data_IF_287073123427
#
_entry.id   IF_287073123427
#
_cell.length_a   1.000
_cell.length_b   1.000
_cell.length_c   1.000
_cell.angle_alpha   90.00
_cell.angle_beta   90.00
_cell.angle_gamma   90.00
#
_symmetry.space_group_name_H-M   'P 1'
#
loop_
_entity.id
_entity.type
_entity.pdbx_description
1 polymer ?
#
# COMPACT_ATOMS: atom_id res chain seq x y z
N UNK A 1 4.67 -39.42 -63.85
CA UNK A 1 4.91 -39.59 -62.40
C UNK A 1 4.94 -37.93 -62.44
N UNK A 2 4.13 -37.20 -61.66
CA UNK A 2 4.81 -36.03 -61.10
C UNK A 2 4.83 -36.05 -59.32
N UNK A 3 6.03 -35.80 -59.07
CA UNK A 3 6.72 -35.23 -57.64
C UNK A 3 6.42 -34.22 -56.84
N UNK A 4 5.78 -35.05 -55.79
CA UNK A 4 4.78 -34.59 -54.79
C UNK A 4 5.78 -33.26 -53.68
N UNK A 5 6.46 -32.14 -53.71
CA UNK A 5 6.84 -31.79 -53.18
C UNK A 5 6.79 -30.90 -51.82
N UNK A 6 6.87 -31.74 -50.74
CA UNK A 6 7.21 -31.65 -49.80
C UNK A 6 7.07 -29.85 -48.66
N UNK A 7 6.29 -29.08 -48.78
CA UNK A 7 6.84 -27.60 -48.23
C UNK A 7 6.59 -28.49 -46.82
N UNK A 8 8.37 -27.70 -46.46
CA UNK A 8 8.29 -27.62 -44.92
C UNK A 8 7.62 -26.19 -43.77
N UNK A 9 6.94 -26.34 -43.26
CA UNK A 9 6.79 -25.77 -42.40
C UNK A 9 7.76 -25.56 -41.49
N UNK A 10 8.01 -24.29 -41.68
CA UNK A 10 9.10 -23.48 -40.78
C UNK A 10 8.25 -23.31 -39.23
N UNK A 11 8.62 -23.59 -38.19
CA UNK A 11 8.35 -23.72 -36.88
C UNK A 11 9.01 -22.62 -36.83
N UNK A 12 7.89 -21.14 -36.05
CA UNK A 12 8.73 -19.78 -35.80
C UNK A 12 9.45 -20.07 -34.62
N UNK A 13 10.26 -19.25 -34.20
CA UNK A 13 11.49 -19.41 -32.81
C UNK A 13 10.03 -18.84 -31.74
N UNK A 14 10.44 -20.07 -30.85
CA UNK A 14 9.84 -20.00 -29.53
C UNK A 14 10.42 -18.51 -28.75
N UNK A 15 10.33 -18.00 -28.28
CA UNK A 15 10.59 -16.55 -27.49
C UNK A 15 10.66 -17.26 -26.50
N UNK A 16 12.04 -17.83 -25.85
CA UNK A 16 12.10 -17.94 -24.48
C UNK A 16 11.26 -16.67 -23.35
N UNK A 17 10.32 -16.73 -22.82
CA UNK A 17 10.13 -16.03 -22.03
C UNK A 17 11.01 -15.94 -20.85
N UNK A 18 12.04 -14.79 -20.31
CA UNK A 18 12.51 -14.48 -19.54
C UNK A 18 12.41 -14.92 -18.39
N UNK A 19 12.71 -15.19 -16.83
CA UNK A 19 12.63 -16.15 -16.40
C UNK A 19 11.88 -14.84 -15.19
N UNK A 20 10.42 -14.51 -14.62
CA UNK A 20 10.15 -13.66 -14.09
C UNK A 20 10.45 -13.42 -13.24
N UNK A 21 11.27 -11.67 -12.04
CA UNK A 21 11.49 -11.68 -11.29
C UNK A 21 10.45 -11.71 -9.65
N UNK A 22 10.87 -11.46 -8.53
CA UNK A 22 10.34 -11.95 -7.50
C UNK A 22 10.02 -10.22 -7.08
N UNK A 23 9.28 -9.88 -6.58
CA UNK A 23 8.85 -8.29 -5.92
C UNK A 23 8.78 -8.60 -4.21
N UNK A 24 8.60 -7.39 -3.46
CA UNK A 24 8.07 -7.35 -1.86
C UNK A 24 7.33 -6.14 -1.92
N UNK A 25 6.17 -6.42 -1.72
CA UNK A 25 4.75 -6.11 -0.94
C UNK A 25 4.66 -5.76 0.11
N UNK A 26 4.71 -4.10 0.63
CA UNK A 26 4.70 -4.24 1.89
C UNK A 26 3.69 -3.08 2.46
N UNK A 27 2.91 -3.80 3.60
CA UNK A 27 1.64 -2.54 3.94
C UNK A 27 2.68 -1.31 4.59
N UNK A 28 1.50 -0.11 4.61
CA UNK A 28 2.49 1.32 5.25
C UNK A 28 2.02 1.10 6.74
N UNK A 29 0.85 0.78 7.06
CA UNK A 29 0.32 1.35 8.56
C UNK A 29 0.42 0.49 9.51
N UNK A 30 0.97 0.51 10.44
CA UNK A 30 1.47 -0.09 11.68
C UNK A 30 2.54 -1.57 10.65
N UNK A 31 2.92 -1.03 9.40
CA UNK A 31 3.78 -2.65 9.11
C UNK A 31 5.31 -1.75 8.57
N UNK A 32 5.65 -1.17 8.12
CA UNK A 32 6.23 0.41 7.71
C UNK A 32 6.53 1.26 8.92
N UNK A 33 5.26 1.98 9.18
CA UNK A 33 4.75 2.82 9.78
C UNK A 33 4.29 2.52 11.79
N UNK A 34 4.59 2.91 12.50
CA UNK A 34 3.52 3.03 13.73
C UNK A 34 2.74 4.03 13.66
N UNK A 35 1.63 3.06 13.12
CA UNK A 35 0.35 3.82 13.78
C UNK A 35 -0.49 4.56 11.69
N UNK A 36 -0.81 5.58 11.73
CA UNK A 36 -1.92 5.83 10.21
C UNK A 36 -1.00 6.83 9.71
N UNK A 37 -0.76 6.45 8.51
CA UNK A 37 -0.41 7.44 7.64
C UNK A 37 -1.76 8.64 6.99
N UNK A 38 -2.23 8.02 7.03
CA UNK A 38 -3.83 8.77 6.40
C UNK A 38 -4.15 9.44 7.78
N UNK A 39 -3.98 8.86 8.96
CA UNK A 39 -4.18 9.76 9.63
C UNK A 39 -2.90 10.88 10.28
N UNK A 40 -2.07 10.91 10.13
CA UNK A 40 -0.86 12.12 10.18
C UNK A 40 -1.11 13.10 8.52
N UNK A 41 -1.12 12.38 8.12
CA UNK A 41 -1.83 13.26 6.78
C UNK A 41 -3.12 14.10 6.93
N UNK A 42 -3.77 13.56 7.30
CA UNK A 42 -5.34 14.69 7.68
C UNK A 42 -5.02 15.59 8.75
N UNK A 43 -3.96 15.26 10.04
CA UNK A 43 -3.37 16.08 11.03
C UNK A 43 -2.58 17.18 10.72
N UNK A 44 -1.94 16.96 9.45
CA UNK A 44 -1.34 18.10 8.74
C UNK A 44 -2.01 18.99 8.06
N UNK A 45 -2.53 18.36 6.75
CA UNK A 45 -3.77 18.91 6.13
C UNK A 45 -4.24 20.11 7.39
N UNK A 46 -5.05 19.82 7.97
CA UNK A 46 -5.67 20.57 8.91
C UNK A 46 -4.72 21.43 9.72
N UNK A 47 -3.63 21.23 10.11
CA UNK A 47 -2.65 22.73 10.43
C UNK A 47 -2.35 23.38 8.97
N UNK A 48 -2.64 23.20 8.08
CA UNK A 48 -2.21 23.49 7.03
C UNK A 48 -3.52 24.49 6.41
N UNK A 49 -4.73 24.32 7.10
CA UNK A 49 -5.89 24.95 6.72
C UNK A 49 -6.29 24.46 4.95
N UNK A 50 -5.37 22.93 4.63
CA UNK A 50 -6.40 22.45 3.86
C UNK A 50 -7.79 21.94 3.94
N UNK A 51 -8.28 22.15 5.22
CA UNK A 51 -9.77 21.68 5.29
C UNK A 51 -10.20 22.59 6.44
N UNK A 52 -11.47 22.85 6.72
CA UNK A 52 -12.35 24.19 7.71
C UNK A 52 -11.99 23.07 8.75
N UNK A 53 -12.00 23.72 10.03
CA UNK A 53 -12.28 23.39 11.46
C UNK A 53 -13.45 22.41 11.58
N UNK A 54 -14.55 23.27 10.41
CA UNK A 54 -16.02 21.94 11.10
C UNK A 54 -15.73 20.80 10.19
N UNK A 55 -14.84 20.54 8.84
CA UNK A 55 -14.83 19.89 8.23
C UNK A 55 -13.76 18.34 8.80
N UNK A 56 -12.86 18.92 9.64
CA UNK A 56 -12.13 18.39 10.41
C UNK A 56 -12.75 17.75 11.74
N UNK A 57 -13.30 18.42 12.42
CA UNK A 57 -13.91 17.75 13.47
C UNK A 57 -15.69 17.08 12.81
N UNK A 58 -16.06 16.75 11.71
CA UNK A 58 -17.27 15.85 10.84
C UNK A 58 -16.37 14.95 11.01
N UNK A 59 -15.14 14.92 10.41
CA UNK A 59 -14.19 13.92 9.65
C UNK A 59 -13.66 12.79 10.86
N UNK A 60 -13.20 13.64 12.07
CA UNK A 60 -12.61 13.04 12.96
C UNK A 60 -13.50 12.57 14.17
N UNK A 61 -14.88 12.87 14.26
CA UNK A 61 -15.86 12.18 14.64
C UNK A 61 -16.77 11.15 14.18
N UNK A 62 -16.82 10.76 12.81
CA UNK A 62 -17.07 10.00 12.21
C UNK A 62 -16.59 8.87 12.22
N UNK A 63 -14.91 9.22 12.19
CA UNK A 63 -14.37 8.19 12.44
C UNK A 63 -14.31 7.23 13.81
N UNK A 64 -14.38 8.23 14.62
CA UNK A 64 -14.32 7.92 16.01
C UNK A 64 -16.01 7.39 16.31
N UNK A 65 -16.86 7.18 15.82
CA UNK A 65 -18.16 6.69 15.61
C UNK A 65 -18.00 5.49 14.84
N UNK A 66 -17.39 5.34 13.74
CA UNK A 66 -16.90 4.05 12.95
C UNK A 66 -16.30 2.93 13.90
N UNK A 67 -15.39 3.56 14.54
CA UNK A 67 -14.46 2.50 15.78
C UNK A 67 -15.63 2.17 16.81
N UNK A 68 -16.38 2.68 17.09
CA UNK A 68 -17.69 2.43 18.21
C UNK A 68 -18.53 1.64 17.69
N UNK A 69 -19.04 1.34 16.71
CA UNK A 69 -20.34 1.28 16.34
C UNK A 69 -20.30 -0.19 15.29
N UNK A 70 -19.17 -0.43 14.59
CA UNK A 70 -18.92 -1.38 13.89
C UNK A 70 -19.85 -1.52 12.21
N UNK A 71 -19.56 -2.16 11.46
CA UNK A 71 -19.86 -1.77 9.98
C UNK A 71 -20.96 -1.66 9.57
N UNK A 72 -21.51 -0.37 9.02
CA UNK A 72 -22.81 -0.32 8.03
C UNK A 72 -21.73 0.31 6.51
N UNK A 73 -21.70 -0.68 5.71
CA UNK A 73 -21.51 -0.17 3.79
C UNK A 73 -21.63 1.38 3.56
N UNK A 74 -22.64 1.17 3.86
CA UNK A 74 -23.58 2.56 3.43
C UNK A 74 -22.81 3.85 4.06
N UNK A 75 -22.27 4.11 5.41
CA UNK A 75 -21.63 5.12 5.98
C UNK A 75 -20.18 5.12 5.92
N UNK A 76 -19.67 4.08 5.02
CA UNK A 76 -18.20 4.03 4.84
C UNK A 76 -18.04 4.39 3.57
N UNK A 77 -19.26 4.55 2.45
CA UNK A 77 -19.27 5.60 1.23
C UNK A 77 -19.16 7.10 1.56
N UNK A 78 -19.94 7.39 2.14
CA UNK A 78 -20.21 9.12 2.55
C UNK A 78 -18.99 9.57 3.48
N UNK A 79 -18.19 8.80 4.16
CA UNK A 79 -16.95 9.31 5.00
C UNK A 79 -16.09 9.43 3.83
N UNK A 80 -16.06 8.68 2.73
CA UNK A 80 -14.96 8.49 1.62
C UNK A 80 -14.92 10.01 0.57
N UNK A 81 -16.45 9.99 0.31
CA UNK A 81 -16.73 11.18 -0.57
C UNK A 81 -16.94 12.41 0.31
N UNK A 82 -16.81 12.54 1.44
CA UNK A 82 -16.58 13.45 2.34
C UNK A 82 -15.07 14.14 2.13
N UNK A 83 -14.40 12.98 2.42
CA UNK A 83 -12.53 12.95 2.47
C UNK A 83 -12.47 13.42 1.35
N UNK A 84 -13.11 13.43 0.07
CA UNK A 84 -12.68 13.52 -1.13
C UNK A 84 -13.01 15.05 -1.82
N UNK A 85 -13.84 15.50 -1.11
CA UNK A 85 -14.94 16.81 -1.33
C UNK A 85 -13.56 17.81 -0.32
N UNK A 86 -13.12 17.46 0.50
CA UNK A 86 -11.78 18.27 1.33
C UNK A 86 -10.79 18.64 0.30
N UNK A 87 -10.04 17.59 -0.30
CA UNK A 87 -9.18 18.18 -1.57
C UNK A 87 -9.34 18.33 -2.62
N UNK A 88 -11.12 18.76 -3.18
CA UNK A 88 -11.54 18.91 -4.47
C UNK A 88 -10.82 20.68 -4.60
N UNK A 89 -10.61 20.98 -5.73
CA UNK A 89 -9.98 22.24 -5.90
C UNK A 89 -8.74 22.83 -5.38
N UNK A 90 -8.06 22.04 -4.79
CA UNK A 90 -6.57 21.98 -4.47
C UNK A 90 -5.78 22.31 -5.17
N UNK A 91 -4.38 22.39 -5.48
CA UNK A 91 -3.41 22.51 -6.88
C UNK A 91 -3.22 20.94 -6.14
N UNK A 92 -2.68 19.74 -6.85
CA UNK A 92 -1.53 18.87 -6.92
C UNK A 92 0.11 19.35 -6.11
N UNK A 93 0.14 20.43 -6.64
CA UNK A 93 1.37 20.84 -6.06
C UNK A 93 1.65 21.19 -4.83
N UNK A 94 0.54 21.81 -3.90
CA UNK A 94 0.03 22.18 -2.32
C UNK A 94 -0.17 20.96 -1.84
N UNK A 95 -0.85 19.84 -2.56
CA UNK A 95 -0.39 18.34 -2.18
C UNK A 95 0.99 17.50 -2.15
N UNK A 96 1.85 17.64 -3.28
CA UNK A 96 2.59 17.16 -3.03
C UNK A 96 3.64 18.02 -1.50
N UNK A 97 3.56 19.03 -1.82
CA UNK A 97 4.38 20.12 -0.31
C UNK A 97 4.05 19.25 0.61
N UNK A 98 2.70 19.44 0.95
CA UNK A 98 2.02 18.90 2.09
C UNK A 98 2.78 17.12 2.88
N UNK A 99 2.48 16.42 1.40
CA UNK A 99 2.92 15.14 1.59
C UNK A 99 4.56 14.79 2.20
N UNK A 100 5.22 15.95 1.90
CA UNK A 100 6.61 16.08 1.75
C UNK A 100 6.79 16.27 3.47
N UNK A 101 6.00 17.17 4.06
CA UNK A 101 6.16 17.67 4.97
C UNK A 101 5.67 16.70 6.20
N UNK A 102 4.65 16.14 5.53
CA UNK A 102 3.85 14.74 6.52
C UNK A 102 5.08 13.95 6.94
N UNK A 103 5.80 13.52 5.60
CA UNK A 103 7.19 12.62 6.03
C UNK A 103 8.02 13.55 6.96
N UNK A 104 8.55 14.24 6.81
CA UNK A 104 9.92 14.78 7.64
C UNK A 104 9.23 15.43 9.14
N UNK A 105 8.19 15.95 9.15
CA UNK A 105 7.63 16.00 10.50
C UNK A 105 6.83 14.77 11.25
N UNK A 106 6.68 13.72 10.61
CA UNK A 106 6.09 12.90 11.69
C UNK A 106 6.27 11.21 11.02
N UNK A 107 6.62 11.07 9.85
CA UNK A 107 6.59 9.55 9.51
C UNK A 107 7.80 8.96 9.92
N UNK A 108 9.00 9.73 9.18
CA UNK A 108 10.14 9.80 9.40
C UNK A 108 10.41 8.87 11.34
N UNK A 109 9.92 9.05 11.73
CA UNK A 109 10.21 9.40 13.43
C UNK A 109 9.58 8.25 13.76
N UNK A 110 8.26 7.39 13.06
CA UNK A 110 7.74 6.81 13.21
C UNK A 110 7.75 5.57 12.20
N UNK A 111 8.76 5.17 11.91
CA UNK A 111 9.00 4.26 11.17
C UNK A 111 9.78 3.22 11.90
N UNK A 112 9.32 1.86 11.42
CA UNK A 112 9.69 0.46 12.45
C UNK A 112 10.90 0.19 11.58
N UNK A 113 12.18 0.14 12.18
CA UNK A 113 13.67 -0.02 12.10
C UNK A 113 14.15 -1.26 11.14
N UNK A 114 13.56 -2.30 12.18
CA UNK A 114 13.45 -3.80 11.48
C UNK A 114 12.68 -3.98 10.18
N UNK A 115 11.62 -3.14 9.97
CA UNK A 115 10.45 -3.50 8.30
C UNK A 115 11.17 -2.58 7.21
N UNK A 116 12.23 -1.60 7.81
CA UNK A 116 12.61 -1.18 6.98
C UNK A 116 13.91 -1.69 6.84
N UNK A 117 14.64 -2.09 7.25
CA UNK A 117 15.92 -3.34 6.54
C UNK A 117 15.12 -4.65 5.97
N UNK A 118 14.19 -4.64 6.30
CA UNK A 118 13.33 -6.19 5.63
C UNK A 118 13.29 -5.68 4.46
N UNK A 119 12.70 -4.38 4.07
CA UNK A 119 12.47 -3.56 2.58
C UNK A 119 14.01 -3.59 1.73
N UNK A 120 14.58 -3.03 2.69
CA UNK A 120 15.99 -2.65 1.92
C UNK A 120 16.89 -3.93 1.62
N UNK A 121 16.61 -5.14 2.15
CA UNK A 121 17.49 -6.13 2.56
C UNK A 121 17.00 -7.32 0.92
N UNK A 122 15.65 -6.91 0.77
CA UNK A 122 14.76 -6.86 -0.73
C UNK A 122 15.61 -6.44 -1.64
N UNK A 123 15.60 -4.90 -1.75
CA UNK A 123 16.25 -4.23 -2.95
C UNK A 123 17.72 -4.82 -3.29
N UNK A 124 18.47 -5.32 -1.96
CA UNK A 124 19.84 -5.62 -2.05
C UNK A 124 20.41 -6.98 -2.88
N UNK A 125 18.85 -7.70 -2.78
CA UNK A 125 18.99 -8.93 -2.96
C UNK A 125 18.14 -8.58 -4.65
N UNK A 126 18.23 -8.17 -4.94
CA UNK A 126 17.65 -7.46 -6.21
C UNK A 126 16.44 -7.36 -6.55
N UNK A 127 15.44 -7.79 -5.60
CA UNK A 127 13.88 -7.46 -5.58
C UNK A 127 13.52 -6.06 -5.99
N UNK A 128 12.18 -5.91 -6.38
CA UNK A 128 11.18 -4.90 -6.54
C UNK A 128 10.96 -4.84 -5.66
N UNK A 129 10.83 -3.54 -4.47
CA UNK A 129 9.82 -3.03 -3.25
C UNK A 129 8.72 -1.77 -3.61
N UNK A 130 8.22 -2.55 -3.64
CA UNK A 130 6.32 -1.89 -3.55
C UNK A 130 5.85 -1.25 -2.11
N UNK A 131 5.66 -0.51 -2.04
CA UNK A 131 4.96 0.12 -1.03
C UNK A 131 3.20 -0.40 -1.43
N UNK A 132 2.02 -0.75 -0.71
CA UNK A 132 0.91 -0.69 -0.93
C UNK A 132 -0.23 -0.20 0.13
N UNK A 133 -0.66 0.61 -0.48
CA UNK A 133 -1.49 1.44 1.00
C UNK A 133 -3.03 2.48 0.55
N UNK A 134 -3.91 1.99 1.70
CA UNK A 134 -4.70 2.95 1.38
C UNK A 134 -5.05 4.80 1.22
N UNK A 135 -3.98 5.02 1.86
CA UNK A 135 -3.33 6.78 1.83
C UNK A 135 -3.04 6.94 0.43
N UNK A 136 -3.29 8.48 0.33
CA UNK A 136 -3.13 9.29 -1.04
C UNK A 136 -1.57 8.47 -1.77
N UNK A 137 -2.01 8.29 -3.13
CA UNK A 137 -0.74 7.85 -3.91
C UNK A 137 0.71 8.93 -3.81
N UNK A 138 0.56 9.86 -3.49
CA UNK A 138 1.39 11.00 -3.38
C UNK A 138 1.94 10.45 -2.00
N UNK A 139 1.65 10.60 -0.63
CA UNK A 139 2.15 9.92 0.10
C UNK A 139 3.21 8.73 0.38
N UNK A 140 2.07 7.84 -0.50
CA UNK A 140 3.19 6.84 -0.47
C UNK A 140 4.10 6.68 -1.46
N UNK A 141 4.34 7.64 -2.81
CA UNK A 141 5.66 7.96 -3.47
C UNK A 141 6.74 8.84 -2.76
N UNK A 142 6.12 9.32 -1.78
CA UNK A 142 6.99 10.18 -0.75
C UNK A 142 7.50 9.20 -0.08
N UNK A 143 7.35 8.60 0.72
CA UNK A 143 7.41 7.42 1.71
C UNK A 143 8.56 6.33 0.59
N UNK A 144 8.15 5.70 0.03
CA UNK A 144 9.01 5.03 -1.13
C UNK A 144 10.50 5.51 -1.89
N UNK A 145 10.29 6.31 -2.01
CA UNK A 145 11.59 7.69 -2.18
C UNK A 145 12.51 7.63 -1.38
N UNK A 146 11.83 8.29 -0.20
CA UNK A 146 12.80 8.54 0.79
C UNK A 146 13.41 7.23 1.53
N UNK A 147 12.88 6.23 1.64
CA UNK A 147 13.50 4.83 1.84
C UNK A 147 14.03 4.37 0.52
N UNK A 148 14.33 5.12 -0.71
CA UNK A 148 15.35 4.26 -1.83
C UNK A 148 14.51 3.19 -1.89
N UNK A 149 12.95 2.91 -2.02
CA UNK A 149 11.94 1.90 -2.67
C UNK A 149 11.90 1.62 -4.23
N UNK A 150 11.10 0.75 -4.58
CA UNK A 150 11.17 0.94 -6.17
C UNK A 150 9.64 1.70 -6.38
N UNK A 151 8.94 2.23 -5.33
CA UNK A 151 7.43 2.58 -5.48
C UNK A 151 6.55 2.54 -5.16
N UNK A 152 4.98 3.07 -4.89
CA UNK A 152 4.12 2.77 -3.95
C UNK A 152 3.25 2.97 -5.19
N UNK A 153 1.92 2.08 -4.35
CA UNK A 153 0.28 1.54 -4.79
C UNK A 153 -0.50 2.34 -3.52
N UNK A 154 -0.99 3.46 -4.19
CA UNK A 154 -1.98 4.31 -2.98
C UNK A 154 -2.84 4.52 -3.99
N UNK A 155 -3.58 5.62 -3.25
CA UNK A 155 -5.25 5.10 -3.72
C UNK A 155 -4.76 6.52 -4.69
N UNK A 156 -5.80 6.76 -5.25
CA UNK A 156 -5.42 8.19 -6.38
C UNK A 156 -7.21 8.57 -6.96
N UNK A 157 -6.52 9.94 -6.70
CA UNK A 157 -7.08 11.41 -6.86
C UNK A 157 -7.10 11.41 -8.23
N UNK A 158 -8.32 11.50 -8.65
CA UNK A 158 -8.18 12.34 -10.22
C UNK A 158 -7.74 13.80 -10.18
N UNK A 159 -7.04 13.87 -11.68
CA UNK A 159 -6.43 15.55 -11.44
C UNK A 159 -6.90 15.70 -13.28
N UNK A 160 -7.18 17.36 -13.01
CA UNK A 160 -7.56 17.81 -14.22
C UNK A 160 -6.65 19.30 -14.40
N UNK A 161 -6.02 19.80 -15.08
CA UNK A 161 -5.39 20.56 -15.15
C UNK A 161 -4.75 21.21 -13.69
N UNK A 162 -3.93 20.87 -13.15
CA UNK A 162 -3.02 20.50 -12.13
C UNK A 162 -4.08 20.68 -11.04
N UNK A 163 -5.20 20.66 -10.72
CA UNK A 163 -6.30 20.71 -10.11
C UNK A 163 -6.92 19.58 -9.70
N UNK A 164 -7.24 19.25 -7.95
CA UNK A 164 -7.85 18.08 -7.55
C UNK A 164 -9.32 17.97 -7.93
N UNK A 165 -9.89 16.78 -8.59
CA UNK A 165 -11.18 17.20 -8.72
C UNK A 165 -12.44 16.30 -7.67
N UNK A 166 -11.70 16.06 -6.60
CA UNK A 166 -12.37 15.33 -5.10
C UNK A 166 -12.78 13.95 -5.77
N UNK A 167 -12.36 13.45 -7.22
CA UNK A 167 -13.39 12.40 -7.38
C UNK A 167 -11.78 10.67 -7.69
N UNK A 168 -12.36 9.84 -7.21
CA UNK A 168 -11.33 9.01 -7.23
C UNK A 168 -11.10 8.08 -8.95
N UNK A 169 -9.93 8.24 -8.92
CA UNK A 169 -8.96 7.17 -10.34
C UNK A 169 -9.44 5.85 -9.76
N UNK A 170 -10.50 5.00 -10.29
CA UNK A 170 -10.90 3.88 -9.60
C UNK A 170 -10.98 3.84 -8.17
N UNK A 171 -10.71 2.27 -7.86
CA UNK A 171 -11.03 2.21 -6.43
C UNK A 171 -10.06 2.47 -5.20
N UNK A 172 -10.37 2.61 -4.22
CA UNK A 172 -9.46 2.81 -2.49
C UNK A 172 -8.66 1.81 -2.85
N UNK A 173 -7.44 1.63 -2.55
CA UNK A 173 -6.37 0.61 -2.24
C UNK A 173 -6.60 0.10 -0.56
N UNK A 174 -7.07 -0.80 -0.37
CA UNK A 174 -7.92 -1.35 0.33
C UNK A 174 -8.30 -2.95 0.58
N UNK A 175 -7.56 -3.31 1.57
CA UNK A 175 -8.65 -4.71 1.77
C UNK A 175 -8.21 -6.15 0.08
N UNK A 176 -9.63 -6.31 -0.58
CA UNK A 176 -9.42 -7.04 -2.16
C UNK A 176 -8.82 -6.21 -3.08
N UNK A 177 -8.77 -4.81 -2.91
CA UNK A 177 -8.17 -4.23 -4.03
C UNK A 177 -6.41 -4.21 -4.14
N UNK A 178 -5.97 -3.80 -2.74
CA UNK A 178 -4.74 -4.76 -2.58
C UNK A 178 -4.20 -5.35 -3.41
N UNK A 179 -5.24 -6.66 -3.89
CA UNK A 179 -5.24 -8.13 -4.16
C UNK A 179 -4.98 -7.81 -5.94
N UNK A 180 -5.81 -6.91 -6.25
CA UNK A 180 -6.00 -6.58 -7.45
C UNK A 180 -4.94 -5.61 -7.81
N UNK A 181 -4.59 -4.54 -7.73
CA UNK A 181 -3.73 -3.81 -8.08
C UNK A 181 -1.89 -4.37 -7.66
N UNK A 182 -1.51 -5.63 -6.72
CA UNK A 182 -0.52 -6.06 -6.83
C UNK A 182 -0.40 -7.46 -8.43
N UNK A 183 -1.44 -7.76 -8.54
CA UNK A 183 -1.65 -8.50 -9.66
C UNK A 183 -1.43 -7.77 -11.07
N UNK A 184 -1.88 -6.59 -11.19
CA UNK A 184 -2.09 -5.75 -12.12
C UNK A 184 -0.68 -4.70 -12.29
N UNK A 185 -0.01 -4.69 -11.34
CA UNK A 185 1.81 -4.57 -11.32
C UNK A 185 2.16 -5.45 -12.04
N UNK A 186 1.82 -6.88 -10.92
CA UNK A 186 3.05 -7.81 -11.57
C UNK A 186 3.07 -8.17 -12.93
N UNK A 187 2.05 -8.23 -13.54
CA UNK A 187 1.59 -8.54 -15.12
C UNK A 187 2.41 -7.27 -15.64
N UNK A 188 2.02 -6.12 -15.61
CA UNK A 188 2.83 -4.62 -16.18
C UNK A 188 4.50 -5.13 -16.27
N UNK A 189 5.02 -5.58 -14.97
CA UNK A 189 6.34 -5.10 -14.99
C UNK A 189 6.87 -6.72 -15.07
N UNK A 190 6.08 -8.07 -15.42
CA UNK A 190 6.53 -9.31 -15.79
C UNK A 190 7.35 -10.01 -14.39
N UNK A 191 6.60 -9.69 -13.31
CA UNK A 191 6.63 -10.14 -11.95
C UNK A 191 6.25 -11.59 -11.52
N UNK A 192 6.94 -12.42 -10.91
CA UNK A 192 5.92 -13.67 -9.90
C UNK A 192 5.66 -13.50 -8.42
N UNK A 193 4.15 -13.46 -8.55
CA UNK A 193 3.56 -13.40 -7.11
C UNK A 193 3.36 -14.68 -6.77
N UNK A 194 4.17 -15.66 -7.41
CA UNK A 194 4.61 -16.80 -6.52
C UNK A 194 5.92 -17.08 -6.05
N UNK A 195 7.19 -16.10 -6.62
CA UNK A 195 8.07 -15.89 -6.28
C UNK A 195 8.53 -15.01 -4.81
N UNK A 196 7.10 -13.82 -5.03
CA UNK A 196 7.09 -12.56 -4.41
C UNK A 196 6.62 -12.78 -2.74
N UNK A 197 6.64 -11.90 -2.24
CA UNK A 197 6.18 -11.62 -0.47
C UNK A 197 5.60 -10.65 -0.41
N UNK A 198 5.15 -10.62 0.43
CA UNK A 198 3.99 -9.77 0.97
C UNK A 198 4.00 -9.23 2.43
N UNK A 199 4.02 -8.16 3.51
CA UNK A 199 4.02 -7.84 4.54
C UNK A 199 3.02 -7.35 4.90
N UNK A 200 2.54 -7.54 6.46
CA UNK A 200 1.16 -6.96 6.74
C UNK A 200 0.76 -7.15 7.94
N UNK A 201 0.13 -5.95 8.82
CA UNK A 201 0.10 -6.21 10.09
C UNK A 201 -1.46 -6.56 10.35
N UNK A 202 -2.14 -6.30 9.00
CA UNK A 202 -4.09 -6.38 9.25
C UNK A 202 -4.35 -7.58 8.59
N UNK A 203 -5.58 -8.01 9.10
CA UNK A 203 -6.65 -9.38 8.64
C UNK A 203 -7.44 -8.80 7.34
N UNK A 204 -7.68 -7.70 6.64
CA UNK A 204 -7.60 -7.21 5.38
C UNK A 204 -7.07 -6.95 5.03
N UNK A 205 -5.56 -7.67 4.79
CA UNK A 205 -5.24 -7.85 3.96
C UNK A 205 -4.84 -9.07 3.40
N UNK A 206 -5.32 -10.31 4.09
CA UNK A 206 -5.54 -11.46 3.81
C UNK A 206 -5.45 -11.43 1.98
N UNK A 207 -6.43 -10.61 1.28
CA UNK A 207 -6.12 -11.10 -0.16
C UNK A 207 -4.56 -10.99 -0.83
N UNK A 208 -4.16 -10.08 0.01
CA UNK A 208 -2.67 -9.57 -0.71
C UNK A 208 -2.12 -10.40 -0.56
N UNK A 209 -2.02 -10.78 1.17
CA UNK A 209 -1.03 -11.97 1.54
C UNK A 209 -1.13 -13.00 0.91
N UNK A 210 -2.41 -13.71 0.96
CA UNK A 210 -3.20 -14.68 -0.34
C UNK A 210 -2.39 -15.29 -1.56
N UNK A 211 -1.87 -13.65 -1.87
CA UNK A 211 -2.21 -13.71 -3.92
C UNK A 211 -0.63 -13.90 -3.95
N UNK A 212 0.43 -14.22 -3.26
CA UNK A 212 2.02 -14.62 -3.07
C UNK A 212 2.19 -15.58 -2.42
N UNK A 213 3.24 -15.86 -2.88
CA UNK A 213 4.01 -17.57 -2.57
C UNK A 213 4.86 -17.10 -1.12
N UNK A 214 5.13 -16.27 -0.45
CA UNK A 214 6.31 -15.47 0.38
C UNK A 214 5.23 -14.60 1.48
N UNK A 215 4.04 -14.95 2.27
CA UNK A 215 3.37 -14.56 2.94
C UNK A 215 3.70 -13.91 4.31
N UNK A 216 4.32 -12.74 4.86
CA UNK A 216 4.63 -12.70 6.38
C UNK A 216 3.73 -11.80 7.02
N UNK A 217 3.46 -11.86 7.95
CA UNK A 217 2.61 -11.34 9.25
C UNK A 217 3.33 -10.21 9.79
N UNK A 218 3.56 -8.98 9.75
CA UNK A 218 4.61 -8.02 10.86
C UNK A 218 3.55 -6.98 11.84
N UNK A 219 3.24 -7.32 13.02
CA UNK A 219 3.00 -6.37 13.98
C UNK A 219 1.19 -7.05 14.15
N UNK A 220 0.76 -8.45 13.74
CA UNK A 220 -0.23 -8.27 13.18
C UNK A 220 -1.46 -8.40 14.46
N UNK A 221 -2.73 -8.13 13.61
CA UNK A 221 -3.89 -8.41 14.82
C UNK A 221 -4.25 -9.58 15.39
N UNK A 222 -4.91 -9.56 15.91
CA UNK A 222 -5.57 -11.15 16.71
C UNK A 222 -6.00 -11.91 15.36
N UNK A 223 -6.64 -11.28 13.93
CA UNK A 223 -7.40 -12.25 13.58
C UNK A 223 -5.97 -13.10 12.46
N UNK A 224 -5.08 -11.79 11.92
CA UNK A 224 -4.13 -12.24 11.11
C UNK A 224 -2.94 -13.16 11.70
N UNK A 225 -3.17 -12.88 13.44
CA UNK A 225 -2.14 -13.86 14.42
C UNK A 225 -2.46 -15.54 14.01
N UNK A 226 -4.35 -15.51 14.40
CA UNK A 226 -4.78 -16.98 14.35
C UNK A 226 -4.30 -17.12 12.69
N UNK A 227 -4.74 -16.72 11.91
CA UNK A 227 -4.93 -17.12 10.62
C UNK A 227 -3.10 -17.47 10.08
N UNK A 228 -2.46 -16.50 10.35
CA UNK A 228 -0.98 -17.52 10.15
C UNK A 228 -0.55 -18.06 10.93
N UNK A 229 -0.98 -18.22 11.96
CA UNK A 229 -0.81 -19.52 13.04
C UNK A 229 -0.99 -20.81 12.11
N UNK A 230 -2.42 -20.81 11.63
CA UNK A 230 -2.48 -21.79 10.98
C UNK A 230 -2.38 -22.38 9.93
N UNK A 231 -1.88 -21.11 8.85
CA UNK A 231 -1.11 -21.52 7.55
C UNK A 231 0.39 -21.69 7.99
N UNK A 232 1.13 -21.66 8.95
CA UNK A 232 2.49 -21.51 9.10
C UNK A 232 3.29 -20.63 8.24
N UNK A 233 2.74 -19.38 8.38
CA UNK A 233 2.89 -18.53 8.22
C UNK A 233 4.41 -17.95 9.14
N UNK A 234 5.33 -16.85 8.41
CA UNK A 234 6.29 -16.36 9.53
C UNK A 234 5.66 -15.08 10.36
N UNK A 235 5.63 -14.27 11.70
CA UNK A 235 5.09 -13.81 11.90
C UNK A 235 6.37 -13.02 12.61
N UNK A 236 6.43 -11.86 12.33
CA UNK A 236 7.16 -10.85 13.27
C UNK A 236 6.72 -9.57 13.76
N UNK A 237 6.92 -9.85 15.12
CA UNK A 237 5.97 -8.61 16.79
C UNK A 237 7.24 -8.19 17.32
N UNK A 238 7.53 -6.93 16.50
CA UNK A 238 8.17 -6.00 16.77
C UNK A 238 7.75 -5.13 17.88
N UNK A 239 6.49 -5.22 18.11
CA UNK A 239 5.83 -4.46 19.34
C UNK A 239 6.17 -5.09 20.55
N UNK A 240 6.20 -6.41 20.78
CA UNK A 240 6.26 -6.86 21.97
C UNK A 240 8.25 -6.77 21.92
N UNK A 241 9.24 -6.78 21.04
CA UNK A 241 10.25 -6.77 21.39
C UNK A 241 10.57 -5.37 21.99
N UNK A 242 10.24 -4.23 21.47
CA UNK A 242 10.47 -3.14 22.11
C UNK A 242 9.68 -2.79 23.31
N UNK A 243 8.60 -3.16 23.94
CA UNK A 243 8.05 -3.61 24.91
C UNK A 243 8.88 -4.25 25.97
N UNK A 244 9.78 -5.53 25.82
CA UNK A 244 10.88 -5.63 26.71
C UNK A 244 12.17 -5.18 26.58
N UNK A 245 12.45 -4.27 25.19
CA UNK A 245 13.32 -3.11 25.40
C UNK A 245 13.65 -1.91 26.76
N UNK A 246 12.12 -1.75 26.97
CA UNK A 246 12.36 -0.53 27.40
C UNK A 246 11.57 -1.05 28.94
N UNK A 247 11.70 -2.66 29.68
CA UNK A 247 11.47 -2.82 30.92
C UNK A 247 12.86 -3.31 31.48
N UNK A 248 13.95 -3.49 30.79
CA UNK A 248 15.01 -3.56 31.31
C UNK A 248 16.04 -2.39 31.10
#
# INVERSE_FOLDING_TARGET
MPATSKVAKTAKPVKKEQPKKAAAFFDVDNTILRGSSSFLFGKSAFERNFFSRKDFWRFAWAQFRFIWKGENNNKLASLKDRALSLVEGHRVRDLEILVDEVYDKHIKLKLWPETVRLAKDHIAEGREVWLVTAAPQELGDVIAKRLNLTGAIGTKVERKNGILTGKLVGKPIHGPTKRVAIKDLAKNRNLSLKKSYAYSDSHNDLPMLTAVGHPVAVNPDKILTRYAKAADWPIYDFKKRELKANRD
#
